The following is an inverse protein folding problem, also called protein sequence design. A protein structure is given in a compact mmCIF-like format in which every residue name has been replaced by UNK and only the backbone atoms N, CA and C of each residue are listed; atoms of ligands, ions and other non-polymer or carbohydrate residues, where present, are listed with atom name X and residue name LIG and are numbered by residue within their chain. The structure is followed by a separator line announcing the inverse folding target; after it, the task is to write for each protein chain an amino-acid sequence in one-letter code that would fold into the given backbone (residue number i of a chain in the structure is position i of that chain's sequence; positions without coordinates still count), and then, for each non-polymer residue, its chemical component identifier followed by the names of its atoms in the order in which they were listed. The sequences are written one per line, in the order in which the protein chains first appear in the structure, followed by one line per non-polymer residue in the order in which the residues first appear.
data_IF_624520143845
#
_entry.id   IF_624520143845
#
_cell.length_a   1.000
_cell.length_b   1.000
_cell.length_c   1.000
_cell.angle_alpha   90.00
_cell.angle_beta   90.00
_cell.angle_gamma   90.00
#
_symmetry.space_group_name_H-M   'P 1'
#
loop_
_entity.id
_entity.type
_entity.pdbx_description
1 polymer ?
#
# COMPACT_ATOMS: atom_id res chain seq x y z
N UNK A 1 -23.33 23.46 -0.55
CA UNK A 1 -23.00 21.97 -1.28
C UNK A 1 -24.48 21.25 -1.33
N UNK A 2 -24.82 20.94 -2.61
CA UNK A 2 -25.80 19.74 -2.79
C UNK A 2 -25.64 18.09 -2.31
N UNK A 3 -26.53 17.60 -1.95
CA UNK A 3 -26.54 16.20 -1.79
C UNK A 3 -27.62 15.48 -2.43
N UNK A 4 -27.60 14.54 -3.08
CA UNK A 4 -28.42 13.88 -4.20
C UNK A 4 -29.19 12.06 -3.76
N UNK A 5 -29.85 11.90 -3.51
CA UNK A 5 -30.15 10.70 -2.92
C UNK A 5 -31.47 10.29 -4.03
N UNK A 6 -31.03 8.66 -4.94
CA UNK A 6 -32.31 8.32 -5.45
C UNK A 6 -33.38 7.32 -4.53
N UNK A 7 -32.97 7.43 -3.44
CA UNK A 7 -33.93 6.51 -2.48
C UNK A 7 -34.41 7.64 -1.47
N UNK A 8 -35.68 8.37 -1.57
CA UNK A 8 -36.36 9.31 -1.38
C UNK A 8 -36.68 9.32 -0.01
N UNK A 9 -36.94 7.60 0.51
CA UNK A 9 -37.24 7.35 2.32
C UNK A 9 -36.10 7.54 3.14
N UNK A 10 -35.18 8.08 2.57
CA UNK A 10 -33.83 8.63 3.45
C UNK A 10 -33.99 9.49 4.27
N UNK A 11 -33.65 10.15 5.12
CA UNK A 11 -33.70 10.99 6.15
C UNK A 11 -32.15 11.81 5.82
N UNK A 12 -32.08 13.25 5.88
CA UNK A 12 -31.18 13.91 6.08
C UNK A 12 -29.90 13.67 6.75
N UNK A 13 -30.50 12.95 7.66
CA UNK A 13 -29.26 12.49 8.49
C UNK A 13 -28.17 10.88 7.99
N UNK A 14 -28.88 10.14 7.72
CA UNK A 14 -28.82 9.14 6.62
C UNK A 14 -28.27 9.22 4.94
N UNK A 15 -28.83 10.13 4.19
CA UNK A 15 -28.04 10.37 3.36
C UNK A 15 -26.43 11.09 3.84
N UNK A 16 -26.39 12.31 4.60
CA UNK A 16 -24.92 12.56 5.07
C UNK A 16 -24.05 11.44 5.71
N UNK A 17 -24.76 10.39 6.43
CA UNK A 17 -23.58 9.27 6.76
C UNK A 17 -23.27 8.60 5.75
N UNK A 18 -23.81 8.49 4.68
CA UNK A 18 -23.81 7.80 3.30
C UNK A 18 -22.64 8.68 2.56
N UNK A 19 -22.42 9.79 2.44
CA UNK A 19 -21.90 10.62 1.79
C UNK A 19 -20.21 10.64 2.78
N UNK A 20 -20.57 10.74 4.10
CA UNK A 20 -19.08 10.81 4.70
C UNK A 20 -18.81 9.49 4.42
N UNK A 21 -19.38 8.27 4.20
CA UNK A 21 -18.36 7.16 3.38
C UNK A 21 -17.73 7.57 2.47
N UNK A 22 -18.08 8.56 1.37
CA UNK A 22 -17.33 8.56 0.69
C UNK A 22 -15.80 8.56 0.68
N UNK A 23 -15.31 9.04 1.66
CA UNK A 23 -14.31 9.97 2.58
C UNK A 23 -12.86 8.87 2.24
N UNK A 24 -13.77 7.62 2.34
CA UNK A 24 -12.41 6.99 2.90
C UNK A 24 -11.40 6.30 0.89
N UNK A 25 -12.57 6.67 0.14
CA UNK A 25 -12.12 6.47 -1.71
C UNK A 25 -11.27 7.43 -1.74
N UNK A 26 -11.15 8.67 -0.83
CA UNK A 26 -9.90 9.90 -1.27
C UNK A 26 -8.89 9.69 -0.83
N UNK A 27 -8.69 9.04 0.46
CA UNK A 27 -7.66 8.73 1.28
C UNK A 27 -7.44 7.59 0.55
N UNK A 28 -7.77 6.52 0.31
CA UNK A 28 -7.44 5.58 -0.73
C UNK A 28 -6.54 6.12 -1.90
N UNK A 29 -6.92 6.45 -2.42
CA UNK A 29 -6.34 7.34 -3.86
C UNK A 29 -4.79 8.26 -3.74
N UNK A 30 -5.07 8.99 -2.37
CA UNK A 30 -3.60 9.77 -2.20
C UNK A 30 -2.74 8.66 -1.53
N UNK A 31 -3.33 7.85 -0.69
CA UNK A 31 -1.99 6.66 -0.49
C UNK A 31 -1.39 5.98 -1.55
N UNK A 32 -2.24 5.66 -2.40
CA UNK A 32 -1.86 4.97 -3.98
C UNK A 32 -0.46 6.17 -4.60
N UNK A 33 -1.14 6.92 -4.79
CA UNK A 33 -0.32 8.07 -5.22
C UNK A 33 1.35 8.51 -4.12
N UNK A 34 1.36 8.73 -3.24
CA UNK A 34 1.95 8.99 -2.51
C UNK A 34 2.83 8.00 -1.90
N UNK A 35 2.31 6.79 -1.82
CA UNK A 35 3.23 5.39 -1.84
C UNK A 35 3.44 4.42 -2.45
N UNK A 36 2.39 4.13 -2.94
CA UNK A 36 2.19 3.57 -4.14
C UNK A 36 2.36 3.76 -5.58
N UNK A 37 3.12 4.67 -6.07
CA UNK A 37 3.50 5.38 -7.28
C UNK A 37 2.38 5.53 -8.05
N UNK A 38 0.98 5.19 -7.58
CA UNK A 38 -0.26 5.58 -8.84
C UNK A 38 -0.03 6.57 -9.52
N UNK A 39 0.38 7.81 -9.56
CA UNK A 39 0.42 9.24 -10.45
C UNK A 39 1.90 9.01 -11.29
N UNK A 40 2.84 8.14 -10.54
CA UNK A 40 3.97 7.86 -11.64
C UNK A 40 4.12 6.69 -12.39
N UNK A 41 3.29 6.01 -12.75
CA UNK A 41 2.87 5.11 -13.46
C UNK A 41 2.44 5.61 -15.12
N UNK A 42 3.39 4.87 -15.46
CA UNK A 42 3.58 5.11 -16.92
C UNK A 42 3.21 4.51 -17.94
N UNK A 43 2.99 3.24 -17.98
CA UNK A 43 2.44 1.93 -18.53
C UNK A 43 0.75 2.48 -19.35
N UNK A 44 0.69 2.27 -20.57
CA UNK A 44 -0.03 2.81 -21.22
C UNK A 44 -0.97 1.43 -21.60
N UNK A 45 -0.78 0.24 -21.70
CA UNK A 45 -1.47 -0.85 -21.79
C UNK A 45 -2.78 -1.09 -21.46
N UNK A 46 -3.92 -1.23 -22.00
CA UNK A 46 -5.20 -1.79 -20.62
C UNK A 46 -4.61 -2.89 -20.19
N UNK A 47 -3.83 -4.14 -20.43
CA UNK A 47 -4.00 -5.32 -19.41
C UNK A 47 -2.62 -4.97 -18.35
N UNK A 48 -1.26 -3.66 -18.64
CA UNK A 48 -0.61 -3.26 -17.53
C UNK A 48 -1.51 -2.65 -16.90
N UNK A 49 -1.90 -1.96 -17.18
CA UNK A 49 -3.00 -0.77 -16.07
C UNK A 49 -3.62 -1.76 -15.05
N UNK A 50 -4.59 -3.13 -15.60
CA UNK A 50 -5.28 -4.04 -14.64
C UNK A 50 -4.40 -4.81 -14.13
N UNK A 51 -3.26 -5.00 -14.36
CA UNK A 51 -2.26 -5.53 -13.38
C UNK A 51 -1.75 -4.76 -12.17
N UNK A 52 -1.12 -3.93 -12.54
CA UNK A 52 -0.97 -2.64 -11.74
C UNK A 52 -2.30 -2.42 -10.82
N UNK A 53 -2.84 -2.07 -11.43
CA UNK A 53 -4.42 -2.09 -10.22
C UNK A 53 -4.49 -3.20 -8.93
N UNK A 54 -4.38 -4.21 -9.57
CA UNK A 54 -4.59 -5.47 -8.91
C UNK A 54 -3.17 -6.09 -7.50
N UNK A 55 -1.79 -5.39 -8.37
CA UNK A 55 -1.42 -5.00 -7.26
C UNK A 55 -0.81 -4.30 -6.31
N UNK A 56 -1.41 -3.16 -7.08
CA UNK A 56 -1.26 -2.09 -6.24
C UNK A 56 -2.50 -1.85 -5.17
N UNK A 57 -3.91 -2.48 -5.09
CA UNK A 57 -5.03 -2.36 -4.27
C UNK A 57 -4.59 -3.63 -3.32
N UNK A 58 -4.06 -4.72 -3.86
CA UNK A 58 -3.37 -5.91 -3.04
C UNK A 58 -2.58 -5.44 -1.88
N UNK A 59 -1.22 -4.47 -2.30
CA UNK A 59 -0.31 -4.01 -1.47
C UNK A 59 -1.18 -3.30 -0.48
N UNK A 60 -1.93 -2.19 -1.15
CA UNK A 60 -2.47 -1.48 -0.05
C UNK A 60 -3.51 -2.63 0.82
N UNK A 61 -4.06 -3.17 0.49
CA UNK A 61 -4.73 -4.04 1.32
C UNK A 61 -3.66 -5.25 2.41
N UNK A 62 -2.64 -5.55 2.03
CA UNK A 62 -1.90 -6.05 2.94
C UNK A 62 -0.75 -5.35 3.80
N UNK A 63 -1.03 -3.97 3.43
CA UNK A 63 -0.70 -2.87 4.49
C UNK A 63 -1.84 -2.82 5.78
N UNK A 64 -2.71 -2.63 5.48
CA UNK A 64 -4.15 -2.83 6.00
C UNK A 64 -4.55 -4.17 6.81
N UNK A 65 -4.05 -5.16 6.70
CA UNK A 65 -4.38 -6.27 7.69
C UNK A 65 -3.17 -7.33 7.56
N UNK A 66 -1.91 -7.10 6.77
CA UNK A 66 -1.14 -8.44 6.99
C UNK A 66 0.11 -8.12 8.03
N UNK A 67 -0.48 -7.37 9.30
CA UNK A 67 0.25 -7.20 10.44
C UNK A 67 -0.28 -8.00 11.51
N UNK A 68 -0.97 -8.84 10.96
CA UNK A 68 -1.87 -10.01 12.30
C UNK A 68 -2.88 -9.01 13.19
N UNK A 69 -3.24 -7.78 12.44
CA UNK A 69 -4.06 -6.52 12.82
C UNK A 69 -4.88 -5.68 12.04
N UNK A 70 -6.18 -5.56 12.28
CA UNK A 70 -6.78 -4.69 11.12
C UNK A 70 -5.66 -3.47 11.78
N UNK A 71 -5.03 -2.55 10.98
CA UNK A 71 -4.83 -0.71 11.15
C UNK A 71 -4.91 0.22 9.88
N UNK A 72 -4.40 1.05 10.33
CA UNK A 72 -4.57 2.13 9.10
C UNK A 72 -3.63 1.51 7.89
N UNK A 73 -3.69 1.78 6.62
CA UNK A 73 -2.49 1.92 6.07
C UNK A 73 -1.54 1.92 6.28
N UNK A 74 -1.32 3.78 6.57
CA UNK A 74 0.15 4.07 6.99
C UNK A 74 0.43 3.79 8.35
N UNK A 75 0.07 3.48 8.93
CA UNK A 75 0.75 2.81 10.39
C UNK A 75 1.39 1.27 9.56
N UNK A 76 0.49 0.46 9.00
CA UNK A 76 1.07 -0.62 8.28
C UNK A 76 2.34 -1.10 7.09
N UNK A 77 1.44 0.29 6.93
CA UNK A 77 2.81 0.57 5.14
C UNK A 77 4.26 0.55 6.15
N UNK A 78 4.22 1.13 7.35
CA UNK A 78 5.53 1.41 7.97
C UNK A 78 6.07 0.09 8.42
N UNK A 79 5.15 -0.40 9.29
CA UNK A 79 5.49 -1.86 10.08
C UNK A 79 6.00 -2.47 8.62
N UNK A 80 5.62 -3.13 7.59
CA UNK A 80 6.20 -3.72 6.61
C UNK A 80 7.30 -3.35 6.10
N UNK A 81 7.67 -1.67 5.87
CA UNK A 81 8.75 -0.93 5.54
C UNK A 81 9.84 -1.33 6.15
N UNK A 82 9.57 -1.56 7.59
CA UNK A 82 10.69 -1.66 8.93
C UNK A 82 11.06 -2.96 8.82
N UNK A 83 10.03 -3.67 8.55
CA UNK A 83 10.20 -5.77 8.81
C UNK A 83 11.24 -5.89 7.20
N UNK A 84 10.72 -5.22 6.20
CA UNK A 84 11.63 -5.32 4.90
C UNK A 84 12.95 -5.46 5.10
N UNK A 85 13.50 -4.02 5.57
CA UNK A 85 14.41 -3.24 5.90
C UNK A 85 15.04 -4.31 6.72
N UNK A 86 14.56 -4.53 7.96
CA UNK A 86 15.46 -5.41 8.89
C UNK A 86 15.54 -6.68 8.43
N UNK A 87 14.71 -7.44 7.99
CA UNK A 87 15.27 -8.55 6.58
C UNK A 87 15.99 -8.43 5.38
N UNK A 88 16.38 -7.34 5.26
CA UNK A 88 17.46 -6.79 4.40
C UNK A 88 19.01 -6.96 5.12
N UNK A 89 18.59 -5.89 6.67
CA UNK A 89 19.86 -5.95 7.26
C UNK A 89 20.27 -7.62 7.39
N UNK A 90 19.57 -8.37 8.26
CA UNK A 90 19.68 -9.63 8.16
C UNK A 90 20.37 -10.09 7.53
N UNK A 91 20.21 -10.64 6.26
CA UNK A 91 19.87 -11.37 4.95
C UNK A 91 21.89 -10.68 4.95
N UNK A 92 22.42 -9.70 4.75
CA UNK A 92 23.25 -8.76 4.04
C UNK A 92 24.52 -9.62 5.58
N UNK A 93 23.98 -9.40 7.10
CA UNK A 93 24.62 -9.50 7.94
C UNK A 93 25.88 -11.72 7.85
N UNK A 94 23.59 -12.08 7.43
CA UNK A 94 24.29 -13.60 7.19
C UNK A 94 25.05 -13.73 6.18
N UNK A 95 25.27 -13.12 5.00
CA UNK A 95 26.37 -13.36 3.92
C UNK A 95 27.73 -12.82 4.05
N UNK A 96 27.88 -11.60 4.84
CA UNK A 96 29.08 -10.91 5.85
C UNK A 96 29.82 -12.26 6.69
N UNK A 97 28.94 -12.86 7.29
CA UNK A 97 29.40 -13.51 8.44
C UNK A 97 30.12 -15.82 7.55
N UNK A 98 29.54 -15.41 6.11
CA UNK A 98 29.88 -16.47 5.89
C UNK A 98 30.52 -16.09 4.58
N UNK A 99 31.28 -14.79 4.47
CA UNK A 99 32.17 -14.85 3.90
C UNK A 99 33.89 -14.79 3.79
N UNK A 100 35.17 -15.23 3.60
CA UNK A 100 36.03 -14.99 4.14
C UNK A 100 36.68 -13.93 3.87
N UNK A 101 36.34 -12.71 2.57
CA UNK A 101 37.39 -11.87 2.41
C UNK A 101 36.02 -10.73 2.19
N UNK A 102 36.03 -9.33 1.77
CA UNK A 102 35.50 -8.77 1.19
C UNK A 102 34.69 -8.88 -0.08
N UNK A 103 35.59 -9.08 -0.69
CA UNK A 103 35.29 -9.48 -2.59
C UNK A 103 34.30 -10.52 -2.38
N UNK A 104 34.59 -11.83 -1.89
CA UNK A 104 33.47 -12.50 -1.47
C UNK A 104 31.78 -12.38 -0.90
N UNK A 105 31.97 -11.34 -0.18
CA UNK A 105 30.65 -10.68 0.46
C UNK A 105 29.81 -10.09 -0.51
N UNK A 106 30.62 -8.69 -1.25
CA UNK A 106 29.74 -8.17 -2.29
C UNK A 106 29.12 -8.98 -3.21
N UNK A 107 30.06 -9.99 -3.67
CA UNK A 107 29.25 -11.10 -4.40
C UNK A 107 27.78 -11.03 -4.06
N UNK A 108 27.61 -11.92 -2.36
CA UNK A 108 26.60 -12.14 -2.42
C UNK A 108 25.17 -10.62 -1.83
N UNK A 109 25.56 -9.36 -1.75
CA UNK A 109 25.18 -8.08 -1.13
C UNK A 109 24.65 -7.68 -2.73
N UNK A 110 25.11 -7.67 -3.75
CA UNK A 110 24.44 -6.69 -5.09
C UNK A 110 23.66 -8.08 -5.58
#
# INVERSE_FOLDING_TARGET
RAFISTNAALSTQEILSWYACRWPIEVFFRQCKEKLALDGYQIRSAQGIKRYWLLMSLAHFMCAVGTGRFCSFETGYHEICDTIQLEKYRYLFQCAKESNDFDSFMKFAV
#
